data_IF_458587395600
#
_entry.id   IF_458587395600
#
_cell.length_a   1.000
_cell.length_b   1.000
_cell.length_c   1.000
_cell.angle_alpha   90.00
_cell.angle_beta   90.00
_cell.angle_gamma   90.00
#
_symmetry.space_group_name_H-M   'P 1'
#
loop_
_entity.id
_entity.type
_entity.pdbx_description
1 polymer ?
#
# COMPACT_ATOMS: atom_id res chain seq x y z
N UNK A 1 -1.49 -6.13 14.02
CA UNK A 1 -1.98 -5.77 12.25
C UNK A 1 -2.49 -4.11 12.37
N UNK A 2 -3.08 -3.39 13.06
CA UNK A 2 -3.83 -2.03 13.51
C UNK A 2 -2.75 -0.57 12.93
N UNK A 3 -1.48 -1.04 13.08
CA UNK A 3 -0.78 0.56 13.26
C UNK A 3 -0.54 0.56 11.52
N UNK A 4 0.05 -0.89 11.36
CA UNK A 4 0.66 -1.25 9.62
C UNK A 4 -1.13 -0.66 8.53
N UNK A 5 -1.69 -0.88 9.05
CA UNK A 5 -3.16 -0.48 8.46
C UNK A 5 -3.57 0.89 8.99
N UNK A 6 -3.34 1.55 9.32
CA UNK A 6 -3.50 2.89 10.21
C UNK A 6 -2.23 3.83 9.47
N UNK A 7 -1.10 3.50 9.03
CA UNK A 7 -0.22 3.89 7.90
C UNK A 7 -0.55 3.98 6.61
N UNK A 8 -0.92 2.81 6.13
CA UNK A 8 -1.25 2.43 4.65
C UNK A 8 -2.54 3.72 4.65
N UNK A 9 -3.85 3.56 5.91
CA UNK A 9 -4.75 4.39 5.02
C UNK A 9 -4.05 5.90 5.43
N UNK A 10 -3.20 6.47 6.39
CA UNK A 10 -2.57 7.85 5.61
C UNK A 10 -1.97 8.11 4.80
N UNK A 11 -1.10 7.13 3.61
CA UNK A 11 -1.03 7.43 2.65
C UNK A 11 -1.88 7.16 1.57
N UNK A 12 -3.01 6.28 1.86
CA UNK A 12 -3.81 6.16 0.14
C UNK A 12 -4.45 7.36 -0.41
N UNK A 13 -4.84 8.20 0.57
CA UNK A 13 -5.32 9.53 -0.27
C UNK A 13 -4.36 10.41 -1.21
N UNK A 14 -2.88 9.89 -1.13
CA UNK A 14 -1.56 10.54 -1.58
C UNK A 14 -1.81 9.54 -3.05
N UNK A 15 -2.23 8.03 -2.95
CA UNK A 15 -1.79 7.38 -3.86
C UNK A 15 -2.61 7.49 -4.63
N UNK A 16 -4.22 7.83 -4.13
CA UNK A 16 -5.09 7.70 -5.16
C UNK A 16 -4.99 9.16 -6.08
N UNK A 17 -4.59 10.32 -5.36
CA UNK A 17 -4.17 11.55 -6.21
C UNK A 17 -3.06 10.97 -7.53
N UNK A 18 -2.49 10.11 -7.24
CA UNK A 18 -1.78 10.02 -8.33
C UNK A 18 -1.92 8.79 -9.19
N UNK A 19 -3.10 8.65 -8.93
CA UNK A 19 -3.95 7.89 -9.92
C UNK A 19 -3.88 6.06 -9.69
N UNK A 20 -3.24 5.87 -8.52
CA UNK A 20 -2.84 4.48 -8.25
C UNK A 20 -3.49 4.28 -6.78
N UNK A 21 -3.20 2.87 -6.20
CA UNK A 21 -3.73 2.62 -4.61
C UNK A 21 -2.83 1.36 -4.87
N UNK A 22 -2.67 1.14 -3.21
CA UNK A 22 -2.05 -0.01 -3.05
C UNK A 22 -2.87 -0.96 -1.91
N UNK A 23 -2.31 -2.04 -2.09
CA UNK A 23 -3.37 -3.44 -0.97
C UNK A 23 -2.01 -4.38 -0.50
N UNK A 24 -1.95 -4.73 0.99
CA UNK A 24 -1.35 -5.44 1.24
C UNK A 24 -1.37 -6.93 1.20
N UNK A 25 -0.38 -8.02 0.70
CA UNK A 25 -0.90 -9.25 0.58
C UNK A 25 -0.57 -9.82 1.48
N UNK A 26 1.10 -9.33 2.41
CA UNK A 26 1.54 -10.41 3.48
C UNK A 26 2.49 -8.97 3.98
N UNK A 27 2.76 -9.81 5.66
CA UNK A 27 3.69 -9.00 6.18
C UNK A 27 4.58 -10.21 6.80
N UNK A 28 5.85 -10.23 6.03
CA UNK A 28 6.57 -11.23 6.65
C UNK A 28 7.31 -11.31 8.41
N UNK A 29 8.09 -12.75 8.48
CA UNK A 29 8.15 -12.29 9.97
C UNK A 29 9.69 -11.57 10.06
N UNK A 30 10.34 -10.72 9.54
CA UNK A 30 11.06 -9.61 9.61
C UNK A 30 10.34 -8.39 9.49
N UNK A 31 9.39 -8.35 9.55
CA UNK A 31 8.33 -7.32 9.73
C UNK A 31 8.18 -6.07 8.23
N UNK A 32 8.40 -6.64 7.24
CA UNK A 32 8.70 -6.17 5.62
C UNK A 32 6.58 -6.33 5.19
N UNK A 33 6.28 -5.36 4.93
CA UNK A 33 5.39 -5.71 4.20
C UNK A 33 5.38 -6.19 2.72
N UNK A 34 4.73 -6.57 1.87
CA UNK A 34 4.29 -6.65 1.00
C UNK A 34 3.07 -6.22 0.23
N UNK A 35 3.61 -5.08 -0.71
CA UNK A 35 2.13 -4.50 -1.30
C UNK A 35 2.11 -5.07 -2.42
N UNK A 36 0.56 -4.91 -2.98
CA UNK A 36 0.57 -4.92 -4.48
C UNK A 36 0.40 -3.44 -5.36
N UNK A 37 0.74 -3.16 -6.10
CA UNK A 37 0.54 -1.42 -6.64
C UNK A 37 -0.59 -1.62 -7.33
N UNK A 38 -1.96 -0.99 -7.57
CA UNK A 38 -3.02 -1.25 -8.50
C UNK A 38 -3.08 0.56 -8.75
N UNK A 39 -3.94 0.74 -10.31
CA UNK A 39 -4.08 1.67 -10.88
C UNK A 39 -2.91 1.72 -11.56
N UNK A 40 -3.15 3.47 -11.84
CA UNK A 40 -1.81 4.01 -12.83
C UNK A 40 -0.55 3.52 -12.57
N UNK A 41 -0.38 3.26 -11.08
CA UNK A 41 1.39 2.69 -10.93
C UNK A 41 1.45 1.45 -11.54
N UNK A 42 0.81 0.90 -12.07
CA UNK A 42 1.10 -0.79 -12.81
C UNK A 42 1.96 -0.12 -14.03
N UNK A 43 1.62 0.97 -14.78
CA UNK A 43 2.57 1.23 -15.96
C UNK A 43 3.01 2.63 -15.89
N UNK A 44 4.60 2.43 -15.42
CA UNK A 44 5.43 3.44 -15.71
C UNK A 44 6.73 2.77 -16.16
#
# INVERSE_FOLDING_TARGET
>A
MDRIQQVLDDYRPTLYMDGGDVEVIKVDEQGVAHVKMLGACIDC
#
